data_IF_576163146145
#
_entry.id   IF_576163146145
#
_cell.length_a   1.000
_cell.length_b   1.000
_cell.length_c   1.000
_cell.angle_alpha   90.00
_cell.angle_beta   90.00
_cell.angle_gamma   90.00
#
_symmetry.space_group_name_H-M   'P 1'
#
loop_
_entity.id
_entity.type
_entity.pdbx_description
1 polymer ?
#
# COMPACT_ATOMS: atom_id res chain seq x y z
N UNK A 1 9.30 3.64 -18.13
CA UNK A 1 8.45 3.81 -17.73
C UNK A 1 7.27 5.21 -17.34
N UNK A 2 7.79 6.23 -17.35
CA UNK A 2 7.48 7.70 -17.43
C UNK A 2 7.68 8.03 -19.08
N UNK A 3 8.06 7.66 -19.64
CA UNK A 3 8.23 8.42 -20.97
C UNK A 3 7.56 6.77 -21.86
N UNK A 4 6.74 5.49 -21.02
CA UNK A 4 6.35 4.84 -22.27
C UNK A 4 4.48 5.56 -22.73
N UNK A 5 4.04 4.27 -23.35
CA UNK A 5 3.10 4.79 -24.15
C UNK A 5 1.88 4.51 -23.26
N UNK A 6 2.28 4.20 -22.25
CA UNK A 6 1.06 3.87 -21.06
C UNK A 6 0.21 5.35 -20.38
N UNK A 7 -1.20 5.02 -20.74
CA UNK A 7 -1.84 5.98 -20.85
C UNK A 7 -1.91 6.40 -18.94
N UNK A 8 -1.83 5.76 -17.99
CA UNK A 8 -1.97 6.47 -16.65
C UNK A 8 -2.37 6.88 -15.64
N UNK A 9 -2.66 7.41 -14.31
CA UNK A 9 -3.64 7.92 -13.54
C UNK A 9 -3.88 9.18 -13.86
N UNK A 10 -4.71 9.31 -14.20
CA UNK A 10 -5.26 11.46 -14.52
C UNK A 10 -5.65 11.68 -13.09
N UNK A 11 -4.44 12.56 -12.32
CA UNK A 11 -5.04 13.10 -10.93
C UNK A 11 -5.78 14.61 -11.82
N UNK A 12 -7.36 14.80 -11.24
CA UNK A 12 -8.04 15.74 -10.95
C UNK A 12 -7.87 16.81 -11.36
N UNK A 13 -7.32 18.11 -11.77
CA UNK A 13 -7.26 19.34 -11.90
C UNK A 13 -5.23 19.25 -11.82
N UNK A 14 -4.71 18.43 -12.52
CA UNK A 14 -3.63 18.25 -12.48
C UNK A 14 -3.35 18.25 -14.34
N UNK A 15 -2.41 19.28 -14.86
CA UNK A 15 -2.00 18.59 -16.43
C UNK A 15 -1.28 17.01 -16.35
N UNK A 16 -0.52 16.53 -15.36
CA UNK A 16 0.42 15.62 -16.03
C UNK A 16 -0.85 14.18 -15.40
N UNK A 17 0.14 13.09 -16.12
CA UNK A 17 -0.17 11.74 -15.66
C UNK A 17 0.90 11.04 -14.75
N UNK A 18 0.14 10.46 -14.01
CA UNK A 18 0.84 9.56 -12.84
C UNK A 18 0.56 7.65 -13.53
N UNK A 19 1.89 7.98 -13.80
CA UNK A 19 2.34 6.76 -14.90
C UNK A 19 2.78 5.67 -13.45
N UNK A 20 4.01 6.15 -12.87
CA UNK A 20 4.75 5.40 -11.87
C UNK A 20 5.21 5.99 -10.93
N UNK A 21 5.18 5.78 -9.53
CA UNK A 21 5.92 6.24 -8.78
C UNK A 21 7.52 5.34 -8.17
N UNK A 22 8.47 5.59 -7.67
CA UNK A 22 9.88 4.86 -7.48
C UNK A 22 10.09 5.10 -6.25
N UNK A 23 10.54 4.50 -5.18
CA UNK A 23 10.94 4.56 -3.86
C UNK A 23 12.13 3.16 -4.13
N UNK A 24 13.35 3.39 -3.65
CA UNK A 24 13.77 2.47 -3.86
C UNK A 24 13.94 1.23 -4.73
N UNK A 25 13.75 0.01 -4.11
CA UNK A 25 13.38 -0.72 -5.10
C UNK A 25 12.10 -1.37 -5.42
N UNK A 26 11.10 -0.57 -4.57
CA UNK A 26 9.53 -0.69 -4.94
C UNK A 26 9.14 0.19 -5.66
N UNK A 27 8.44 -0.50 -6.79
CA UNK A 27 8.06 0.24 -8.04
C UNK A 27 6.58 0.12 -8.29
N UNK A 28 5.72 1.47 -8.21
CA UNK A 28 4.42 1.29 -8.32
C UNK A 28 4.08 2.12 -9.59
N UNK A 29 2.81 1.13 -10.48
CA UNK A 29 2.67 1.56 -11.54
C UNK A 29 0.95 1.81 -11.39
N UNK A 30 0.70 2.79 -12.45
CA UNK A 30 -0.68 3.58 -12.64
C UNK A 30 -1.58 2.93 -13.60
N UNK A 31 -2.30 2.51 -13.95
CA UNK A 31 -2.92 1.98 -15.23
C UNK A 31 -3.93 2.60 -15.59
N UNK A 32 -4.69 2.89 -16.55
CA UNK A 32 -6.34 3.17 -16.50
C UNK A 32 -6.95 2.08 -17.66
N UNK A 33 -7.85 2.47 -18.08
CA UNK A 33 -8.93 1.16 -18.47
C UNK A 33 -8.21 1.60 -20.29
N UNK A 34 -7.65 2.62 -20.58
CA UNK A 34 -7.01 2.33 -21.93
C UNK A 34 -5.19 1.53 -22.15
N UNK A 35 -5.33 1.53 -20.91
CA UNK A 35 -3.62 0.27 -20.69
C UNK A 35 -4.45 -0.94 -21.22
N UNK A 36 -2.96 -1.79 -21.39
CA UNK A 36 -3.56 -3.17 -21.17
C UNK A 36 -2.21 -3.73 -20.62
N UNK A 37 -2.54 -4.80 -20.31
CA UNK A 37 -1.75 -5.94 -19.22
C UNK A 37 -0.18 -5.69 -20.54
N UNK A 38 -0.61 -6.29 -21.46
CA UNK A 38 0.76 -6.66 -22.51
C UNK A 38 1.49 -5.38 -22.54
N UNK A 39 1.28 -4.32 -22.66
CA UNK A 39 2.00 -2.63 -22.87
C UNK A 39 2.76 -2.47 -22.05
N UNK A 40 2.50 -3.29 -20.31
CA UNK A 40 3.03 -3.18 -19.15
C UNK A 40 4.13 -3.73 -19.28
N UNK A 41 3.76 -5.42 -19.77
CA UNK A 41 4.77 -6.34 -19.64
C UNK A 41 6.04 -6.00 -20.34
N UNK A 42 5.46 -5.55 -21.67
CA UNK A 42 6.65 -4.95 -22.84
C UNK A 42 7.52 -3.85 -22.03
N UNK A 43 6.74 -2.81 -21.21
CA UNK A 43 7.64 -2.11 -20.79
C UNK A 43 9.22 -2.17 -19.54
N UNK A 44 8.06 -2.89 -19.04
CA UNK A 44 8.95 -4.52 -17.54
C UNK A 44 10.00 -4.94 -18.23
N UNK A 45 9.68 -5.85 -19.06
CA UNK A 45 10.66 -6.58 -19.78
C UNK A 45 11.88 -5.68 -20.09
N UNK A 46 11.26 -4.65 -20.80
CA UNK A 46 12.53 -3.72 -21.48
C UNK A 46 13.07 -2.88 -20.52
N UNK A 47 12.79 -2.73 -19.67
CA UNK A 47 13.29 -1.98 -18.48
C UNK A 47 14.24 -3.03 -17.84
N UNK A 48 14.14 -4.52 -17.55
CA UNK A 48 15.03 -5.63 -17.03
C UNK A 48 15.94 -5.62 -17.74
N UNK A 49 15.63 -5.98 -18.84
CA UNK A 49 16.71 -6.62 -20.23
C UNK A 49 17.56 -4.94 -19.85
N UNK A 50 17.85 -3.63 -20.15
CA UNK A 50 18.54 -2.71 -19.68
C UNK A 50 18.95 -2.28 -18.62
N UNK A 51 18.58 -2.82 -17.15
CA UNK A 51 18.85 -2.51 -15.99
C UNK A 51 19.67 -3.64 -14.95
N UNK A 52 19.47 -4.82 -16.00
CA UNK A 52 19.92 -6.58 -15.27
C UNK A 52 18.82 -6.54 -13.98
N UNK A 53 17.40 -5.74 -14.06
CA UNK A 53 16.43 -6.12 -12.82
C UNK A 53 15.76 -7.29 -13.31
N UNK A 54 15.29 -7.76 -12.03
CA UNK A 54 14.21 -8.74 -11.67
C UNK A 54 12.91 -8.48 -11.13
N UNK A 55 12.16 -8.70 -11.59
CA UNK A 55 10.57 -8.04 -10.66
C UNK A 55 10.78 -9.52 -10.30
N UNK A 56 10.00 -9.68 -8.63
CA UNK A 56 9.74 -10.65 -7.96
C UNK A 56 7.62 -10.81 -8.56
N UNK A 57 7.62 -11.73 -9.11
CA UNK A 57 6.28 -11.91 -9.79
C UNK A 57 5.29 -12.11 -8.59
N UNK A 58 6.03 -12.93 -7.83
CA UNK A 58 4.98 -13.50 -6.13
C UNK A 58 4.88 -12.08 -5.42
N UNK A 59 5.38 -11.13 -5.40
CA UNK A 59 4.83 -9.92 -4.85
C UNK A 59 4.53 -8.98 -5.26
N UNK A 60 3.93 -9.02 -7.05
CA UNK A 60 3.69 -8.40 -7.28
C UNK A 60 1.91 -8.22 -6.74
N UNK A 61 1.01 -7.26 -6.68
CA UNK A 61 -0.53 -7.09 -6.24
C UNK A 61 -0.78 -5.84 -6.97
N UNK A 62 -2.53 -6.09 -7.58
CA UNK A 62 -2.84 -5.16 -8.03
C UNK A 62 -4.11 -4.97 -7.26
N UNK A 63 -4.26 -3.60 -7.22
CA UNK A 63 -5.52 -2.53 -6.30
C UNK A 63 -6.48 -1.95 -7.55
N UNK A 64 -7.50 -2.71 -7.67
CA UNK A 64 -8.20 -2.25 -8.61
C UNK A 64 -9.06 -0.91 -7.82
N UNK A 65 -8.58 0.09 -9.04
CA UNK A 65 -9.59 1.08 -8.17
C UNK A 65 -10.64 1.99 -9.16
N UNK A 66 -12.01 2.56 -8.52
CA UNK A 66 -12.93 2.64 -8.79
C UNK A 66 -14.41 2.25 -8.33
N UNK A 67 -15.70 2.01 -9.23
CA UNK A 67 -16.60 1.86 -8.94
C UNK A 67 -16.75 0.09 -8.45
N UNK A 68 -17.45 0.01 -7.39
CA UNK A 68 -17.42 -1.65 -7.07
C UNK A 68 -17.56 -2.47 -8.07
N UNK A 69 -18.48 -2.00 -9.07
CA UNK A 69 -19.32 -2.80 -10.74
C UNK A 69 -17.69 -2.87 -10.92
N UNK A 70 -16.85 -1.80 -11.42
CA UNK A 70 -15.72 -2.31 -12.14
C UNK A 70 -14.56 -2.95 -11.63
N UNK A 71 -14.46 -2.97 -9.91
CA UNK A 71 -13.97 -3.84 -10.03
C UNK A 71 -14.23 -5.38 -9.55
N UNK A 72 -15.10 -5.50 -9.10
CA UNK A 72 -15.76 -6.88 -9.47
C UNK A 72 -15.42 -7.06 -11.00
N UNK A 73 -16.09 -6.60 -12.17
CA UNK A 73 -15.35 -7.29 -13.03
C UNK A 73 -14.04 -7.34 -13.72
N UNK A 74 -13.06 -6.41 -12.98
CA UNK A 74 -11.71 -6.80 -13.32
C UNK A 74 -11.09 -7.70 -12.68
N UNK A 75 -11.58 -8.19 -11.10
CA UNK A 75 -11.18 -9.20 -10.71
C UNK A 75 -11.75 -10.58 -10.93
N UNK A 76 -13.02 -10.51 -11.47
CA UNK A 76 -13.70 -12.02 -12.47
C UNK A 76 -13.08 -12.43 -14.07
N UNK A 77 -12.82 -11.07 -14.82
CA UNK A 77 -12.36 -11.14 -15.95
C UNK A 77 -11.15 -11.40 -16.11
N UNK A 78 -10.22 -10.61 -15.20
CA UNK A 78 -8.80 -10.26 -15.21
C UNK A 78 -8.54 -9.70 -16.19
N UNK A 79 -9.29 -8.82 -16.57
CA UNK A 79 -9.30 -7.86 -18.21
C UNK A 79 -9.09 -6.24 -17.62
N UNK A 80 -8.15 -5.36 -17.45
CA UNK A 80 -8.70 -3.71 -17.36
C UNK A 80 -9.92 -3.51 -18.21
N UNK A 81 -9.92 -4.10 -19.44
CA UNK A 81 -11.13 -3.38 -20.36
C UNK A 81 -11.25 -4.63 -20.89
N UNK A 82 -12.54 -5.00 -21.67
CA UNK A 82 -13.20 -5.80 -22.64
C UNK A 82 -12.38 -5.82 -23.31
N UNK A 83 -12.23 -7.54 -23.72
CA UNK A 83 -11.23 -7.59 -25.32
C UNK A 83 -9.43 -7.61 -24.53
N UNK A 84 -9.53 -7.06 -24.18
CA UNK A 84 -8.22 -7.11 -23.26
C UNK A 84 -7.23 -8.74 -22.92
N UNK A 85 -5.94 -8.49 -23.26
CA UNK A 85 -5.31 -10.16 -22.39
C UNK A 85 -5.71 -10.08 -20.79
N UNK A 86 -5.97 -11.26 -20.59
CA UNK A 86 -6.34 -11.26 -18.78
C UNK A 86 -4.86 -11.32 -18.19
N UNK A 87 -4.92 -9.99 -17.29
CA UNK A 87 -3.79 -10.46 -15.94
C UNK A 87 -3.22 -12.28 -15.62
N UNK A 88 -2.17 -12.34 -15.82
CA UNK A 88 -2.28 -13.81 -15.09
C UNK A 88 -2.54 -14.47 -14.16
N UNK A 89 -3.19 -15.36 -13.54
CA UNK A 89 -3.72 -16.30 -12.75
C UNK A 89 -2.86 -15.87 -11.47
N UNK A 90 -1.43 -16.14 -11.75
CA UNK A 90 -0.15 -16.05 -10.46
C UNK A 90 -0.03 -14.64 -9.74
N UNK A 91 -0.51 -13.46 -10.64
CA UNK A 91 -0.93 -12.21 -10.01
C UNK A 91 -1.76 -11.95 -9.44
N UNK A 92 -1.89 -11.35 -7.67
CA UNK A 92 -2.99 -11.18 -6.84
C UNK A 92 -3.52 -10.01 -7.54
N UNK A 93 -4.50 -10.29 -7.04
CA UNK A 93 -6.10 -8.89 -7.59
C UNK A 93 -6.45 -8.95 -6.24
N UNK A 94 -5.99 -7.51 -5.24
CA UNK A 94 -6.79 -7.17 -4.39
C UNK A 94 -7.88 -7.58 -4.41
N UNK A 95 -8.88 -7.85 -3.58
CA UNK A 95 -10.38 -8.04 -2.72
C UNK A 95 -10.30 -6.55 -1.90
N UNK A 96 -11.61 -6.05 -1.96
CA UNK A 96 -12.36 -4.84 -1.19
C UNK A 96 -11.91 -5.67 0.20
N UNK A 97 -11.70 -4.95 1.66
CA UNK A 97 -11.63 -5.30 2.74
C UNK A 97 -10.27 -5.55 2.93
N UNK A 98 -9.54 -5.92 1.97
CA UNK A 98 -8.20 -7.10 1.95
C UNK A 98 -7.38 -5.67 1.86
N UNK A 99 -6.47 -5.63 3.22
CA UNK A 99 -5.10 -4.34 2.53
C UNK A 99 -3.56 -5.15 2.33
N UNK A 100 -3.16 -3.81 1.22
CA UNK A 100 -1.88 -4.28 0.76
C UNK A 100 -0.94 -3.55 1.08
N UNK A 101 0.24 -3.78 1.49
CA UNK A 101 0.90 -3.23 2.36
C UNK A 101 1.99 -2.52 1.02
N UNK A 102 2.02 -1.03 1.23
CA UNK A 102 2.71 -0.56 0.39
C UNK A 102 3.75 0.61 1.00
N UNK A 103 5.04 0.47 0.61
CA UNK A 103 5.85 1.39 1.73
C UNK A 103 5.67 1.82 3.09
N UNK A 104 5.44 0.56 3.90
CA UNK A 104 4.91 -0.07 5.15
C UNK A 104 3.57 0.62 5.45
N UNK A 105 2.71 1.26 4.62
CA UNK A 105 1.58 1.55 4.71
C UNK A 105 0.67 0.70 4.17
N UNK A 106 -0.62 0.47 4.60
CA UNK A 106 -2.01 -0.56 4.43
C UNK A 106 -2.53 0.20 3.25
N UNK A 107 -3.01 -0.47 1.99
CA UNK A 107 -3.58 0.26 1.16
C UNK A 107 -4.39 -0.78 0.46
N UNK A 108 -5.71 -0.45 0.30
CA UNK A 108 -6.64 -0.86 -0.36
C UNK A 108 -8.05 -0.17 -0.43
N UNK A 109 -9.29 -0.67 -0.63
CA UNK A 109 -10.86 -0.63 -1.15
C UNK A 109 -11.56 -0.73 0.54
N UNK A 110 -11.93 -0.13 1.06
CA UNK A 110 -13.19 -0.27 2.07
C UNK A 110 -11.84 -0.84 3.67
N UNK A 111 -10.52 -0.70 3.73
CA UNK A 111 -9.66 -1.57 4.13
C UNK A 111 -10.29 -0.92 5.99
N UNK A 112 -10.34 -1.70 7.11
CA UNK A 112 -10.74 -0.82 8.29
C UNK A 112 -9.00 -0.56 8.86
N UNK A 113 -9.16 0.89 8.50
CA UNK A 113 -8.10 1.44 9.34
C UNK A 113 -7.85 1.14 10.73
N UNK A 114 -8.60 1.02 11.50
CA UNK A 114 -8.37 0.33 13.00
C UNK A 114 -8.02 -0.83 13.49
N UNK A 115 -7.82 -1.89 12.71
CA UNK A 115 -7.70 -3.20 12.35
C UNK A 115 -6.00 -3.34 12.10
N UNK A 116 -5.89 -1.99 11.33
CA UNK A 116 -4.26 -2.01 10.83
C UNK A 116 -3.00 -1.98 12.66
N UNK A 117 -3.95 -1.33 13.64
CA UNK A 117 -2.95 -0.96 14.36
C UNK A 117 -2.95 -1.47 15.54
N UNK A 118 -3.86 -2.83 15.64
CA UNK A 118 -3.78 -3.75 16.62
C UNK A 118 -2.59 -4.45 16.34
N UNK A 119 -1.80 -5.21 15.33
CA UNK A 119 -0.34 -5.87 15.32
C UNK A 119 0.74 -4.84 16.62
N UNK A 120 0.77 -3.44 16.01
CA UNK A 120 1.41 -2.51 16.79
C UNK A 120 0.91 -2.55 18.29
N UNK A 121 -0.03 -2.59 18.51
CA UNK A 121 -0.48 -2.51 19.48
C UNK A 121 -0.19 -3.71 21.03
N UNK A 122 0.14 -4.85 20.19
CA UNK A 122 0.54 -6.25 20.98
C UNK A 122 1.58 -6.48 20.80
N UNK A 123 2.97 -5.39 20.45
CA UNK A 123 3.80 -5.71 20.38
C UNK A 123 4.84 -4.71 21.27
N UNK A 124 3.74 -3.97 21.91
CA UNK A 124 4.94 -2.98 22.76
C UNK A 124 5.73 -3.73 23.82
N UNK A 125 6.72 -4.07 24.01
CA UNK A 125 7.24 -4.35 25.74
C UNK A 125 7.29 -3.22 26.15
N UNK A 126 5.96 -3.35 26.87
CA UNK A 126 6.39 -2.26 28.02
C UNK A 126 7.29 -3.75 29.25
N UNK A 127 8.19 -3.72 29.16
CA UNK A 127 8.83 -4.50 30.30
C UNK A 127 9.10 -3.48 31.51
N UNK A 128 9.74 -4.16 32.69
CA UNK A 128 9.76 -3.21 33.87
C UNK A 128 11.19 -2.54 33.56
N UNK A 129 11.36 -1.27 32.79
CA UNK A 129 12.50 -0.64 33.01
C UNK A 129 12.22 0.95 33.28
N UNK A 130 12.74 0.90 34.57
CA UNK A 130 12.41 1.76 35.82
C UNK A 130 13.01 3.49 35.16
N UNK A 131 14.67 3.42 34.97
CA UNK A 131 14.39 4.69 34.82
C UNK A 131 14.84 5.61 33.03
N UNK A 132 14.32 4.71 32.49
CA UNK A 132 14.35 5.15 31.05
C UNK A 132 13.08 5.32 30.11
N UNK A 133 11.68 5.60 30.88
CA UNK A 133 10.29 5.05 30.58
C UNK A 133 10.24 6.42 29.33
N UNK A 134 11.01 7.36 30.06
CA UNK A 134 10.62 8.36 28.70
C UNK A 134 11.20 8.00 27.18
N UNK A 135 12.36 7.64 27.38
CA UNK A 135 13.02 7.27 26.08
C UNK A 135 12.30 5.70 25.12
N UNK A 136 11.61 4.80 26.19
CA UNK A 136 10.94 3.66 25.57
C UNK A 136 9.51 4.13 25.00
N UNK A 137 9.09 4.79 25.61
CA UNK A 137 7.47 6.11 25.11
C UNK A 137 8.87 6.57 23.77
N UNK A 138 9.18 7.86 23.73
CA UNK A 138 9.49 8.27 22.57
C UNK A 138 10.14 7.22 21.25
N UNK A 139 10.75 6.66 21.80
CA UNK A 139 11.53 5.33 20.92
C UNK A 139 10.69 4.28 19.81
N UNK A 140 9.80 3.48 21.06
CA UNK A 140 8.80 2.60 20.78
C UNK A 140 7.55 3.46 19.97
N UNK A 141 6.77 4.27 20.55
CA UNK A 141 5.41 4.74 20.08
C UNK A 141 6.11 6.01 19.58
N UNK A 142 6.45 6.79 19.75
CA UNK A 142 6.25 8.33 18.88
C UNK A 142 7.50 7.76 17.40
N UNK A 143 8.39 6.92 17.37
CA UNK A 143 8.79 6.35 16.15
C UNK A 143 7.87 5.45 15.35
N UNK A 144 7.27 4.45 16.03
CA UNK A 144 6.62 3.70 14.90
C UNK A 144 5.32 4.15 14.75
N UNK A 145 5.08 5.16 15.58
CA UNK A 145 3.36 5.43 15.20
C UNK A 145 3.68 7.11 14.29
N UNK A 146 4.73 7.97 14.65
CA UNK A 146 4.72 9.20 13.37
C UNK A 146 4.76 8.55 12.16
N UNK A 147 4.93 7.05 11.66
CA UNK A 147 4.90 7.19 10.15
C UNK A 147 3.48 6.53 9.78
N UNK A 148 3.08 5.35 10.26
CA UNK A 148 1.76 5.55 10.33
C UNK A 148 0.54 6.47 10.17
N UNK A 149 0.57 7.17 11.53
CA UNK A 149 -0.11 8.53 11.66
C UNK A 149 -0.15 9.16 10.50
N UNK A 150 1.18 9.49 9.73
CA UNK A 150 1.23 10.70 8.56
C UNK A 150 0.68 9.85 7.46
N UNK A 151 0.51 8.64 7.15
CA UNK A 151 0.49 8.14 6.02
C UNK A 151 -0.99 7.85 5.79
N UNK A 152 -1.54 6.79 6.88
CA UNK A 152 -3.31 6.22 6.90
C UNK A 152 -3.70 7.48 8.57
N UNK A 153 -3.25 8.29 8.97
CA UNK A 153 -4.43 8.47 9.81
C UNK A 153 -4.45 8.26 11.18
N UNK A 154 -4.88 8.71 12.34
CA UNK A 154 -4.73 7.71 13.33
C UNK A 154 -6.32 7.43 14.08
N UNK A 155 -6.88 6.29 13.69
CA UNK A 155 -7.92 7.04 14.03
C UNK A 155 -8.64 6.59 15.63
N UNK A 156 -9.44 7.71 16.11
CA UNK A 156 -9.70 8.72 17.22
C UNK A 156 -9.66 7.22 18.57
N UNK A 157 -10.33 5.69 18.19
CA UNK A 157 -10.18 5.05 18.96
C UNK A 157 -8.80 4.05 19.14
N UNK A 158 -8.07 4.28 18.29
CA UNK A 158 -6.31 3.84 18.92
C UNK A 158 -5.84 5.33 19.43
N UNK A 159 -6.03 6.55 19.53
CA UNK A 159 -5.30 7.28 19.83
C UNK A 159 -6.08 7.07 21.47
N UNK A 160 -7.06 6.88 22.07
CA UNK A 160 -7.69 6.63 23.32
C UNK A 160 -7.07 5.44 24.10
N UNK A 161 -6.75 4.05 23.23
CA UNK A 161 -6.05 3.09 23.60
C UNK A 161 -4.57 3.42 24.01
N UNK A 162 -4.03 4.05 23.17
CA UNK A 162 -2.55 4.47 23.35
C UNK A 162 -1.95 5.62 24.66
N UNK A 163 -3.28 6.74 24.84
CA UNK A 163 -3.09 7.44 25.82
C UNK A 163 -3.25 6.72 27.26
N UNK A 164 -4.23 5.74 26.82
CA UNK A 164 -4.64 4.85 28.19
C UNK A 164 -3.55 4.05 28.52
N UNK A 165 -2.70 3.00 27.84
CA UNK A 165 -1.45 2.19 27.83
C UNK A 165 -0.69 3.40 28.25
N UNK A 166 -0.06 4.42 27.92
CA UNK A 166 0.63 5.06 28.07
C UNK A 166 0.72 5.51 29.71
N UNK A 167 -0.30 6.18 29.72
CA UNK A 167 -0.83 6.48 31.32
C UNK A 167 -0.32 5.33 32.18
N UNK A 168 -0.82 4.22 31.78
CA UNK A 168 -1.19 2.93 33.10
C UNK A 168 0.88 2.58 33.13
N UNK A 169 1.17 2.78 31.86
CA UNK A 169 2.85 2.51 32.37
C UNK A 169 4.06 3.81 32.78
N UNK A 170 2.95 4.82 33.42
CA UNK A 170 3.69 5.83 33.72
C UNK A 170 3.14 5.49 35.14
N UNK A 171 2.51 4.91 35.65
CA UNK A 171 2.02 4.66 37.11
C UNK A 171 2.49 3.41 37.88
N UNK A 172 2.74 2.31 37.05
CA UNK A 172 3.36 0.93 37.47
C UNK A 172 5.23 1.23 37.37
#
# INVERSE_FOLDING_TARGET
LRNSDLAGYHIPGDPERLIATLFADDTTVYLSEDDSWDKLQDVLENWCKASGAVFNISKIAIIPIGTTIYRDSLRESRQLSPFQTPIPNNINIATDDTPIRVLGAWVGNRVNQASIWVPSNDKWPFGSIPDRRHHVINIEIGARTQYLTRVQGMPKQVEETLEKKIRQFFRD
#
